data_IF_826524684646
#
_entry.id   IF_826524684646
#
_cell.length_a   1.000
_cell.length_b   1.000
_cell.length_c   1.000
_cell.angle_alpha   90.00
_cell.angle_beta   90.00
_cell.angle_gamma   90.00
#
_symmetry.space_group_name_H-M   'P 1'
#
loop_
_entity.id
_entity.type
_entity.pdbx_description
1 polymer ?
#
# COMPACT_ATOMS: atom_id res chain seq x y z
N UNK A 1 31.05 18.91 12.70
CA UNK A 1 30.12 20.31 12.25
C UNK A 1 28.64 20.03 12.86
N UNK A 2 28.12 20.53 13.86
CA UNK A 2 27.17 20.48 14.88
C UNK A 2 25.69 21.32 13.96
N UNK A 3 24.54 20.49 13.83
CA UNK A 3 23.60 20.90 13.21
C UNK A 3 22.47 21.55 14.51
N UNK A 4 22.65 23.34 14.07
CA UNK A 4 22.13 23.75 15.29
C UNK A 4 20.71 23.54 14.77
N UNK A 5 19.25 23.03 15.18
CA UNK A 5 18.13 23.45 15.65
C UNK A 5 17.62 24.44 16.02
N UNK A 6 16.86 25.43 15.19
CA UNK A 6 16.64 26.64 15.25
C UNK A 6 14.98 26.13 16.05
N UNK A 7 14.55 26.08 17.27
CA UNK A 7 13.35 26.25 17.57
C UNK A 7 12.12 27.61 17.27
N UNK A 8 11.69 28.11 16.69
CA UNK A 8 11.23 29.32 16.42
C UNK A 8 10.02 29.63 17.79
N UNK A 9 10.02 30.92 18.77
CA UNK A 9 9.64 31.11 19.56
C UNK A 9 8.62 32.11 19.32
N UNK A 10 7.20 31.94 19.09
CA UNK A 10 6.15 32.72 18.60
C UNK A 10 6.02 33.43 20.03
N UNK A 11 6.30 35.04 20.94
CA UNK A 11 5.79 35.49 21.49
C UNK A 11 4.56 35.85 21.14
N UNK A 12 3.56 35.37 21.89
CA UNK A 12 2.26 36.19 21.37
C UNK A 12 2.04 37.44 22.77
N UNK A 13 2.40 38.78 22.32
CA UNK A 13 1.91 39.77 23.12
C UNK A 13 0.72 39.95 23.77
N UNK A 14 -0.28 39.98 24.82
CA UNK A 14 -1.86 40.14 24.49
C UNK A 14 -1.87 41.41 24.83
N UNK A 15 -2.27 42.30 24.16
CA UNK A 15 -2.49 43.92 24.80
C UNK A 15 -3.98 43.58 25.41
N UNK A 16 -3.21 43.96 26.55
CA UNK A 16 -4.62 44.24 27.43
C UNK A 16 -5.17 45.69 26.97
N UNK A 17 -6.36 45.65 26.22
CA UNK A 17 -6.92 47.12 26.70
C UNK A 17 -8.05 47.10 27.75
N UNK A 18 -7.75 48.31 28.70
CA UNK A 18 -8.95 48.35 29.94
C UNK A 18 -9.91 49.23 29.16
N UNK A 19 -11.37 48.15 29.99
CA UNK A 19 -12.24 48.98 29.45
C UNK A 19 -13.13 49.75 30.29
N UNK A 20 -13.21 50.98 30.79
CA UNK A 20 -13.61 51.87 31.60
C UNK A 20 -15.11 51.86 31.04
N UNK A 21 -16.03 51.52 31.85
CA UNK A 21 -17.19 51.91 31.78
C UNK A 21 -17.90 52.78 32.71
N UNK A 22 -18.14 53.71 33.01
CA UNK A 22 -18.53 54.97 33.61
C UNK A 22 -20.32 54.76 33.29
N UNK A 23 -20.90 54.03 33.94
CA UNK A 23 -22.54 53.68 33.99
C UNK A 23 -22.88 54.18 35.09
N UNK A 24 -23.43 55.85 35.47
CA UNK A 24 -24.17 56.47 36.21
C UNK A 24 -25.59 56.14 36.33
N UNK A 25 -25.56 55.16 37.52
CA UNK A 25 -27.12 54.64 38.00
C UNK A 25 -27.39 56.30 38.80
N UNK A 26 -29.27 56.29 38.36
CA UNK A 26 -29.76 57.58 38.57
C UNK A 26 -30.58 57.43 40.17
N UNK A 27 -30.73 56.21 40.55
CA UNK A 27 -31.30 55.88 41.73
C UNK A 27 -32.52 55.90 41.55
N UNK A 28 -33.30 55.67 40.00
CA UNK A 28 -34.38 55.38 39.94
C UNK A 28 -34.75 54.12 39.62
N UNK A 29 -35.29 52.90 40.28
CA UNK A 29 -34.91 51.67 40.16
C UNK A 29 -35.55 51.14 38.73
N UNK A 30 -36.92 51.88 38.42
CA UNK A 30 -37.53 52.13 36.65
C UNK A 30 -36.36 52.38 35.63
N UNK A 31 -35.95 53.69 36.15
CA UNK A 31 -34.83 53.93 34.65
C UNK A 31 -33.70 53.02 34.99
N UNK A 32 -33.00 53.12 36.25
CA UNK A 32 -31.87 52.41 36.45
C UNK A 32 -31.95 50.57 35.88
N UNK A 33 -33.20 49.95 35.79
CA UNK A 33 -33.38 48.80 35.15
C UNK A 33 -33.61 48.89 33.47
N UNK A 34 -33.83 49.39 33.20
CA UNK A 34 -34.12 50.25 31.56
C UNK A 34 -32.71 50.53 31.20
N UNK A 35 -32.09 51.19 31.89
CA UNK A 35 -30.57 51.38 31.59
C UNK A 35 -30.19 50.62 31.27
N UNK A 36 -30.03 49.72 32.57
CA UNK A 36 -29.49 48.32 32.57
C UNK A 36 -30.05 47.34 31.35
N UNK A 37 -31.27 47.22 31.40
CA UNK A 37 -32.00 46.73 30.24
C UNK A 37 -30.85 47.16 28.84
N UNK A 38 -31.17 47.97 28.01
CA UNK A 38 -30.61 48.47 27.72
C UNK A 38 -29.05 48.57 26.93
N UNK A 39 -28.21 48.69 27.81
CA UNK A 39 -26.97 48.70 27.51
C UNK A 39 -26.74 47.15 27.83
N UNK A 40 -27.72 46.23 28.28
CA UNK A 40 -27.12 44.53 27.98
C UNK A 40 -27.76 44.25 26.98
N UNK A 41 -28.78 44.73 25.73
CA UNK A 41 -28.96 44.82 24.80
C UNK A 41 -28.27 45.22 23.50
N UNK A 42 -27.10 46.32 23.66
CA UNK A 42 -25.99 46.78 23.00
C UNK A 42 -24.70 46.26 23.19
N UNK A 43 -24.93 45.33 24.26
CA UNK A 43 -23.49 44.86 24.36
C UNK A 43 -23.35 44.23 22.72
N UNK A 44 -22.38 44.83 22.02
CA UNK A 44 -21.99 43.88 20.97
C UNK A 44 -22.36 42.64 20.62
N UNK A 45 -23.27 42.17 20.03
CA UNK A 45 -23.86 40.71 19.60
C UNK A 45 -22.18 40.31 19.17
N UNK A 46 -21.09 39.50 20.06
CA UNK A 46 -19.91 39.20 19.85
C UNK A 46 -20.17 38.47 18.09
N UNK A 47 -20.08 39.03 17.50
CA UNK A 47 -19.37 38.31 16.32
C UNK A 47 -17.76 37.98 16.00
N UNK A 48 -17.41 38.15 16.89
CA UNK A 48 -16.37 37.34 17.32
C UNK A 48 -16.60 35.81 17.15
N UNK A 49 -16.39 35.49 15.87
CA UNK A 49 -16.11 33.75 15.28
C UNK A 49 -15.59 33.47 16.76
N UNK A 50 -16.02 33.04 17.86
CA UNK A 50 -15.21 32.26 18.67
C UNK A 50 -14.30 31.23 18.23
N UNK A 51 -13.03 31.54 18.63
CA UNK A 51 -12.14 30.71 17.87
C UNK A 51 -12.08 29.48 19.02
N UNK A 52 -13.20 28.40 18.97
CA UNK A 52 -13.76 27.71 19.82
C UNK A 52 -12.53 27.02 20.44
N UNK A 53 -12.07 26.83 21.80
CA UNK A 53 -10.48 26.57 22.14
C UNK A 53 -10.38 24.92 22.19
N UNK A 54 -9.77 24.10 21.32
CA UNK A 54 -9.98 23.14 21.19
C UNK A 54 -10.46 22.57 20.12
N UNK A 55 -10.70 23.09 19.19
CA UNK A 55 -11.44 22.71 17.51
C UNK A 55 -10.24 22.05 17.03
N UNK A 56 -10.10 20.56 16.29
CA UNK A 56 -9.49 19.66 15.48
C UNK A 56 -8.83 19.98 14.40
N UNK A 57 -7.94 20.34 13.83
CA UNK A 57 -7.55 20.49 12.47
C UNK A 57 -7.99 18.95 11.72
N UNK A 58 -8.87 19.03 10.85
CA UNK A 58 -8.98 17.93 9.74
C UNK A 58 -8.13 17.76 9.01
N UNK A 59 -7.53 18.58 8.12
CA UNK A 59 -5.84 18.55 7.47
C UNK A 59 -5.20 17.79 8.80
N UNK A 60 -4.70 17.77 9.54
CA UNK A 60 -3.73 17.75 10.28
C UNK A 60 -4.13 16.23 10.69
N UNK A 61 -5.44 15.89 11.19
CA UNK A 61 -5.97 14.26 11.23
C UNK A 61 -5.63 13.32 10.02
N UNK A 62 -5.85 14.33 8.65
CA UNK A 62 -5.90 13.44 7.99
C UNK A 62 -4.47 13.15 7.65
N UNK A 63 -3.49 14.04 7.96
CA UNK A 63 -2.09 13.80 7.85
C UNK A 63 -1.53 13.04 8.12
N UNK A 64 -1.94 13.05 9.59
CA UNK A 64 -1.21 12.05 10.67
C UNK A 64 -1.88 10.63 10.34
N UNK A 65 -3.43 9.95 9.73
CA UNK A 65 -3.31 9.05 9.29
C UNK A 65 -2.69 8.67 7.18
N UNK A 66 -2.43 9.39 7.31
CA UNK A 66 -1.57 9.01 5.81
C UNK A 66 -0.16 8.52 6.36
N UNK A 67 0.44 9.01 7.47
CA UNK A 67 1.68 8.58 7.80
C UNK A 67 1.69 7.25 8.59
N UNK A 68 0.73 7.49 9.01
CA UNK A 68 0.22 6.15 10.42
C UNK A 68 -1.50 5.82 10.42
N UNK A 69 -1.46 4.86 9.70
CA UNK A 69 -2.70 4.79 10.01
C UNK A 69 -3.36 4.51 11.65
N UNK A 70 -4.59 5.34 12.10
CA UNK A 70 -5.05 5.02 13.05
C UNK A 70 -5.03 7.04 13.77
N UNK A 71 -3.64 7.22 13.49
CA UNK A 71 -3.16 8.57 14.13
C UNK A 71 -3.81 9.62 14.06
N UNK A 72 -4.48 9.99 12.98
CA UNK A 72 -5.11 11.25 13.57
C UNK A 72 -6.99 10.95 14.01
N UNK A 73 -7.52 9.46 14.02
CA UNK A 73 -8.32 9.15 15.01
C UNK A 73 -7.57 9.50 16.45
N UNK A 74 -6.70 9.09 16.55
CA UNK A 74 -5.61 9.40 18.35
C UNK A 74 -6.05 10.75 18.49
N UNK A 75 -5.25 11.18 17.44
CA UNK A 75 -5.60 13.13 17.39
C UNK A 75 -7.35 13.10 18.25
N UNK A 76 -7.96 12.85 17.53
CA UNK A 76 -9.57 13.34 17.66
C UNK A 76 -9.93 12.64 19.07
N UNK A 77 -9.31 11.82 19.45
CA UNK A 77 -9.79 11.33 21.20
C UNK A 77 -10.14 9.84 20.55
N UNK A 78 -10.43 9.26 19.37
CA UNK A 78 -11.23 7.84 19.48
C UNK A 78 -10.26 6.92 19.32
N UNK A 79 -9.93 6.50 20.65
CA UNK A 79 -8.90 5.18 20.66
C UNK A 79 -9.17 4.16 20.11
N UNK A 80 -10.68 3.36 20.08
CA UNK A 80 -11.21 2.60 19.75
C UNK A 80 -10.57 2.02 18.17
N UNK A 81 -10.88 3.18 17.19
CA UNK A 81 -10.64 3.26 15.78
C UNK A 81 -9.15 3.81 15.43
N UNK A 82 -8.47 4.33 16.23
CA UNK A 82 -6.78 4.33 16.10
C UNK A 82 -6.04 2.88 16.18
N UNK A 83 -6.77 2.37 17.53
CA UNK A 83 -6.43 0.85 17.92
C UNK A 83 -6.48 -0.61 16.64
N UNK A 84 -7.66 -0.13 16.09
CA UNK A 84 -8.26 -1.33 14.91
C UNK A 84 -7.50 -0.53 13.42
N UNK A 85 -7.47 0.20 12.96
CA UNK A 85 -6.22 0.89 12.00
C UNK A 85 -4.77 0.33 12.12
N UNK A 86 -4.18 0.60 12.89
CA UNK A 86 -3.16 0.22 13.86
C UNK A 86 -3.03 -1.05 13.56
N UNK A 87 -3.83 -1.76 14.25
CA UNK A 87 -4.05 -3.71 14.42
C UNK A 87 -3.90 -4.28 12.89
N UNK A 88 -4.27 -3.85 11.81
CA UNK A 88 -4.70 -4.08 10.41
C UNK A 88 -3.43 -3.72 10.26
N UNK A 89 -2.60 -2.34 10.22
CA UNK A 89 -1.67 -2.16 9.41
C UNK A 89 -0.76 -2.98 10.16
N UNK A 90 -0.21 -3.25 11.61
CA UNK A 90 0.94 -4.13 11.79
C UNK A 90 0.50 -5.69 11.38
N UNK A 91 -0.73 -6.63 11.17
CA UNK A 91 -1.08 -7.53 10.81
C UNK A 91 -0.67 -7.80 9.66
N UNK A 92 -1.10 -6.45 8.60
CA UNK A 92 -0.77 -6.86 7.46
C UNK A 92 0.75 -6.50 6.69
N UNK A 93 1.94 -5.86 7.61
CA UNK A 93 2.75 -5.76 7.59
C UNK A 93 3.76 -6.89 7.35
N UNK A 94 3.32 -7.50 9.10
CA UNK A 94 3.89 -8.68 9.17
C UNK A 94 3.18 -9.91 8.25
N UNK A 95 2.27 -10.51 8.08
CA UNK A 95 2.26 -11.13 6.86
C UNK A 95 2.86 -10.95 5.51
N UNK A 96 2.88 -9.36 4.99
CA UNK A 96 3.77 -9.11 4.28
C UNK A 96 4.99 -10.10 4.00
N UNK A 97 5.76 -9.23 5.15
CA UNK A 97 7.37 -9.65 5.23
C UNK A 97 7.69 -10.88 5.53
N UNK A 98 6.72 -11.48 6.10
CA UNK A 98 7.07 -13.42 6.66
C UNK A 98 6.40 -14.16 5.24
N UNK A 99 5.44 -13.41 3.85
CA UNK A 99 5.21 -14.49 2.90
C UNK A 99 6.59 -13.88 2.27
N UNK A 100 6.88 -13.00 2.12
CA UNK A 100 7.65 -12.51 0.90
C UNK A 100 8.95 -13.20 1.75
N UNK A 101 9.44 -13.36 2.76
CA UNK A 101 10.69 -13.52 2.75
C UNK A 101 10.16 -15.92 2.39
N UNK A 102 9.67 -16.04 2.42
CA UNK A 102 8.63 -17.75 2.57
C UNK A 102 9.21 -17.62 0.99
N UNK A 103 8.33 -16.75 0.04
CA UNK A 103 8.76 -16.78 -1.31
C UNK A 103 9.93 -16.79 -1.92
N UNK A 104 10.98 -15.70 -1.18
CA UNK A 104 12.46 -16.13 -1.60
C UNK A 104 13.21 -17.10 -1.05
N UNK A 105 12.84 -17.88 0.07
CA UNK A 105 13.71 -19.35 0.64
C UNK A 105 13.04 -20.22 -0.54
N UNK A 106 12.08 -20.21 -0.62
CA UNK A 106 11.36 -21.09 -1.98
C UNK A 106 11.61 -21.44 -3.13
N UNK A 107 11.87 -20.12 -3.45
CA UNK A 107 12.80 -19.62 -4.87
C UNK A 107 14.39 -20.20 -4.57
N UNK A 108 14.82 -19.84 -3.30
CA UNK A 108 16.43 -20.66 -3.44
C UNK A 108 16.05 -22.47 -3.27
N UNK A 109 14.97 -22.82 -2.85
CA UNK A 109 15.10 -24.05 -3.23
C UNK A 109 14.91 -24.92 -4.49
N UNK A 110 13.79 -24.29 -5.16
CA UNK A 110 13.46 -24.48 -6.31
C UNK A 110 14.47 -23.93 -8.04
N UNK A 111 15.13 -23.14 -6.96
CA UNK A 111 16.50 -23.11 -8.24
C UNK A 111 17.78 -23.68 -8.26
N UNK A 112 18.19 -24.39 -6.69
CA UNK A 112 18.72 -24.85 -6.43
C UNK A 112 18.55 -25.73 -7.18
N UNK A 113 17.25 -26.86 -7.06
CA UNK A 113 16.48 -27.98 -7.84
C UNK A 113 17.04 -27.71 -9.48
N UNK A 114 16.65 -27.28 -9.92
CA UNK A 114 16.53 -27.07 -11.33
C UNK A 114 18.30 -26.91 -11.52
N UNK A 115 19.05 -26.41 -11.00
CA UNK A 115 20.96 -26.42 -10.96
C UNK A 115 21.13 -27.89 -11.63
N UNK A 116 20.30 -28.49 -10.07
CA UNK A 116 20.77 -29.75 -10.19
C UNK A 116 19.95 -30.68 -11.25
N UNK A 117 19.16 -30.50 -11.99
CA UNK A 117 18.61 -31.29 -12.50
C UNK A 117 18.24 -31.41 -13.62
N UNK A 118 18.29 -30.24 -14.63
CA UNK A 118 18.17 -29.29 -15.90
C UNK A 118 19.81 -28.88 -16.21
N UNK A 119 19.51 -29.05 -17.41
CA UNK A 119 20.54 -29.19 -18.04
C UNK A 119 21.00 -28.58 -19.68
N UNK A 120 21.40 -27.27 -19.58
CA UNK A 120 21.18 -26.73 -20.85
C UNK A 120 21.44 -27.19 -22.31
N UNK A 121 22.63 -28.37 -21.77
CA UNK A 121 23.34 -28.74 -23.24
C UNK A 121 22.81 -30.04 -23.33
N UNK A 122 22.18 -30.68 -22.45
CA UNK A 122 21.07 -31.58 -23.04
C UNK A 122 20.03 -31.51 -23.73
N UNK A 123 19.54 -29.79 -23.28
CA UNK A 123 18.20 -29.00 -24.00
C UNK A 123 18.80 -28.68 -25.44
N UNK A 124 19.68 -27.92 -25.37
CA UNK A 124 20.51 -27.37 -27.08
C UNK A 124 20.88 -28.59 -27.88
N UNK A 125 21.42 -29.70 -27.39
CA UNK A 125 21.45 -30.42 -28.33
C UNK A 125 20.19 -31.33 -28.53
N UNK A 126 18.81 -31.43 -27.88
CA UNK A 126 17.95 -31.96 -28.41
C UNK A 126 17.37 -31.29 -29.35
N UNK A 127 17.27 -29.81 -29.36
CA UNK A 127 17.03 -28.91 -29.95
C UNK A 127 17.53 -29.16 -31.07
N UNK A 128 19.10 -29.16 -31.53
CA UNK A 128 19.42 -29.49 -33.02
C UNK A 128 18.91 -30.82 -33.43
N UNK A 129 18.92 -31.65 -32.12
CA UNK A 129 18.89 -33.28 -33.70
C UNK A 129 17.39 -33.35 -33.55
N UNK A 130 16.41 -32.43 -33.20
CA UNK A 130 14.75 -32.29 -33.96
C UNK A 130 14.27 -31.03 -34.78
N UNK A 131 15.63 -30.38 -35.02
CA UNK A 131 14.74 -28.51 -35.40
C UNK A 131 14.45 -29.37 -36.78
N UNK A 132 15.13 -30.07 -37.61
CA UNK A 132 14.63 -30.24 -38.27
C UNK A 132 12.57 -31.19 -38.73
N UNK A 133 13.04 -32.37 -37.76
CA UNK A 133 11.56 -32.56 -37.09
C UNK A 133 10.74 -31.48 -37.19
N UNK A 134 10.94 -30.73 -36.08
CA UNK A 134 9.96 -29.55 -35.61
C UNK A 134 9.34 -28.90 -36.94
N UNK A 135 10.65 -28.49 -37.63
CA UNK A 135 10.06 -27.23 -38.44
C UNK A 135 11.14 -27.93 -39.70
N UNK A 136 10.50 -28.53 -40.57
CA UNK A 136 11.38 -29.11 -41.91
C UNK A 136 11.71 -28.12 -42.60
N UNK A 137 11.60 -26.67 -42.75
CA UNK A 137 11.84 -25.60 -43.31
C UNK A 137 13.44 -25.34 -42.93
N UNK A 138 13.65 -25.92 -41.68
CA UNK A 138 15.50 -25.46 -41.23
C UNK A 138 16.35 -26.71 -42.45
N UNK A 139 16.72 -26.11 -43.57
CA UNK A 139 17.73 -26.43 -44.50
C UNK A 139 19.01 -27.33 -43.67
N UNK A 140 19.45 -26.28 -42.77
CA UNK A 140 21.05 -26.48 -42.37
C UNK A 140 21.27 -25.92 -40.72
N UNK A 141 20.95 -26.98 -39.56
CA UNK A 141 20.99 -26.81 -38.40
C UNK A 141 22.72 -26.20 -38.15
N UNK A 142 23.75 -26.71 -38.91
CA UNK A 142 25.28 -26.09 -38.70
C UNK A 142 25.70 -25.12 -38.41
N UNK A 143 24.16 -24.49 -39.52
CA UNK A 143 24.84 -22.95 -39.39
C UNK A 143 24.69 -21.82 -37.91
N UNK A 144 23.86 -22.61 -37.09
CA UNK A 144 23.41 -21.62 -35.50
C UNK A 144 24.73 -23.03 -35.07
N UNK A 145 26.09 -22.29 -34.79
CA UNK A 145 26.77 -22.53 -33.85
C UNK A 145 26.46 -22.55 -32.48
N UNK A 146 25.47 -23.16 -32.17
CA UNK A 146 25.08 -23.51 -30.76
C UNK A 146 26.25 -23.64 -29.66
N UNK A 147 27.16 -24.32 -30.22
CA UNK A 147 28.39 -25.03 -29.40
C UNK A 147 29.91 -24.13 -29.38
N UNK A 148 30.17 -23.76 -28.21
CA UNK A 148 31.84 -23.15 -28.97
C UNK A 148 32.56 -24.37 -28.44
N UNK A 149 34.05 -24.32 -29.09
CA UNK A 149 35.16 -25.22 -29.03
C UNK A 149 35.18 -25.80 -28.00
N UNK A 150 34.48 -25.68 -26.83
CA UNK A 150 35.04 -26.42 -25.41
C UNK A 150 34.01 -26.48 -25.11
N UNK A 151 32.59 -27.18 -26.00
CA UNK A 151 30.81 -27.21 -25.45
C UNK A 151 30.45 -26.77 -24.95
N UNK A 152 30.42 -25.29 -24.69
CA UNK A 152 29.36 -24.81 -24.03
C UNK A 152 28.73 -23.90 -24.85
N UNK A 153 27.10 -23.96 -24.35
CA UNK A 153 26.24 -23.31 -24.89
C UNK A 153 26.33 -21.67 -25.50
N UNK A 154 26.36 -21.72 -26.58
CA UNK A 154 26.48 -19.61 -27.14
C UNK A 154 25.13 -20.04 -27.12
N UNK A 155 24.37 -18.79 -25.87
CA UNK A 155 23.15 -18.15 -25.93
C UNK A 155 22.75 -17.91 -27.22
N UNK A 156 23.47 -16.84 -27.56
CA UNK A 156 22.92 -16.02 -28.83
C UNK A 156 22.45 -17.19 -30.25
N UNK A 157 22.94 -17.74 -30.20
CA UNK A 157 22.97 -19.21 -31.43
C UNK A 157 21.48 -19.90 -31.05
N UNK A 158 21.99 -20.00 -29.93
CA UNK A 158 20.43 -20.98 -29.62
C UNK A 158 19.67 -20.58 -29.40
N UNK A 159 19.56 -18.95 -29.07
CA UNK A 159 17.97 -18.30 -29.13
C UNK A 159 17.85 -17.89 -30.81
N UNK A 160 18.42 -17.87 -31.61
CA UNK A 160 18.61 -17.58 -33.22
C UNK A 160 17.88 -19.11 -33.38
N UNK A 161 18.51 -20.22 -33.65
CA UNK A 161 17.91 -21.50 -33.40
C UNK A 161 16.43 -21.70 -33.47
N UNK A 162 15.99 -21.36 -31.75
CA UNK A 162 14.56 -21.56 -31.44
C UNK A 162 14.04 -20.34 -32.28
N UNK A 163 14.62 -19.09 -32.64
CA UNK A 163 13.53 -18.49 -33.37
C UNK A 163 13.61 -18.95 -34.86
N UNK A 164 14.50 -19.43 -35.51
CA UNK A 164 14.28 -19.83 -36.96
C UNK A 164 13.55 -21.39 -36.78
N UNK A 165 13.37 -22.29 -36.21
CA UNK A 165 12.17 -23.58 -35.32
C UNK A 165 10.92 -22.53 -35.35
N UNK A 166 10.54 -21.58 -34.78
CA UNK A 166 9.17 -20.82 -35.12
C UNK A 166 8.33 -20.85 -34.12
N UNK A 167 7.13 -21.61 -34.02
CA UNK A 167 5.70 -21.90 -33.47
C UNK A 167 6.00 -22.73 -32.76
N UNK A 168 7.02 -23.72 -32.21
CA UNK A 168 7.18 -24.83 -31.41
C UNK A 168 7.75 -24.20 -30.38
N UNK A 169 8.89 -22.98 -30.66
CA UNK A 169 9.58 -22.02 -29.16
C UNK A 169 8.61 -20.59 -29.20
N UNK A 170 7.35 -20.96 -27.97
CA UNK A 170 6.95 -19.56 -28.13
C UNK A 170 7.69 -18.24 -27.20
N UNK A 171 8.41 -18.58 -26.67
CA UNK A 171 9.62 -18.44 -25.72
C UNK A 171 10.79 -19.01 -26.00
N UNK A 172 12.10 -18.14 -25.92
CA UNK A 172 13.56 -18.11 -26.03
C UNK A 172 13.99 -18.64 -24.06
N UNK A 173 14.93 -19.46 -24.45
CA UNK A 173 15.48 -19.58 -23.14
C UNK A 173 16.92 -18.63 -23.08
N UNK A 174 16.15 -17.94 -21.63
CA UNK A 174 16.97 -16.88 -20.92
C UNK A 174 18.19 -17.30 -20.20
N UNK A 175 18.96 -16.01 -20.67
CA UNK A 175 20.70 -16.32 -19.85
C UNK A 175 20.51 -17.36 -18.61
N UNK A 176 21.79 -18.23 -18.20
CA UNK A 176 21.60 -18.85 -16.82
C UNK A 176 21.78 -17.71 -15.43
N UNK A 177 20.99 -18.20 -14.57
CA UNK A 177 20.70 -17.71 -13.70
C UNK A 177 19.99 -16.46 -13.75
N UNK A 178 19.92 -15.82 -14.82
CA UNK A 178 18.02 -15.02 -15.06
C UNK A 178 16.70 -15.49 -14.17
N UNK A 179 15.89 -14.38 -13.47
CA UNK A 179 14.37 -14.82 -12.90
C UNK A 179 13.98 -15.64 -14.23
N UNK A 180 13.88 -15.26 -15.60
CA UNK A 180 13.35 -15.34 -16.10
C UNK A 180 13.50 -17.26 -16.83
N UNK A 181 14.99 -17.29 -17.07
CA UNK A 181 15.32 -18.81 -16.93
C UNK A 181 14.72 -19.63 -16.35
N UNK A 182 14.89 -19.17 -14.90
CA UNK A 182 13.89 -20.39 -14.01
C UNK A 182 12.43 -20.60 -14.45
N UNK A 183 11.63 -19.16 -14.93
CA UNK A 183 10.31 -19.14 -14.81
C UNK A 183 10.12 -20.20 -16.13
N UNK A 184 11.20 -20.11 -17.56
CA UNK A 184 11.00 -20.34 -18.59
C UNK A 184 10.75 -21.99 -18.56
N UNK A 185 11.72 -22.65 -17.78
CA UNK A 185 11.93 -24.07 -17.19
C UNK A 185 11.02 -25.13 -17.09
N UNK A 186 10.10 -24.22 -15.85
CA UNK A 186 8.93 -24.89 -15.32
C UNK A 186 7.78 -24.46 -15.95
N UNK A 187 7.99 -23.54 -16.93
CA UNK A 187 5.96 -22.82 -17.19
C UNK A 187 5.91 -23.43 -18.42
N UNK A 188 6.92 -23.75 -19.66
CA UNK A 188 6.55 -24.02 -20.67
C UNK A 188 7.14 -25.60 -21.02
N UNK A 189 6.39 -26.35 -22.07
CA UNK A 189 6.72 -27.57 -21.65
C UNK A 189 7.84 -27.94 -22.89
N UNK A 190 8.24 -27.33 -23.92
CA UNK A 190 9.23 -27.11 -25.01
C UNK A 190 10.32 -27.21 -24.09
N UNK A 191 10.43 -26.88 -22.65
CA UNK A 191 11.98 -27.16 -22.27
C UNK A 191 11.95 -28.66 -21.34
N UNK A 192 11.09 -28.92 -21.18
CA UNK A 192 10.81 -30.75 -20.52
C UNK A 192 12.01 -31.27 -21.12
N UNK A 193 12.07 -31.51 -21.95
CA UNK A 193 13.64 -31.95 -22.55
C UNK A 193 15.12 -32.03 -21.78
N UNK A 194 15.18 -30.55 -21.36
CA UNK A 194 16.50 -30.09 -20.74
C UNK A 194 16.78 -31.35 -18.98
N UNK A 195 15.54 -31.36 -18.11
CA UNK A 195 15.14 -32.63 -17.40
C UNK A 195 16.40 -34.06 -17.21
N UNK A 196 16.97 -34.15 -16.64
CA UNK A 196 17.70 -35.07 -16.46
C UNK A 196 16.62 -36.28 -16.46
N UNK A 197 15.50 -36.58 -15.81
CA UNK A 197 14.75 -37.96 -16.09
C UNK A 197 14.49 -37.95 -17.96
N UNK A 198 14.14 -36.93 -18.73
CA UNK A 198 14.10 -37.05 -20.29
C UNK A 198 14.93 -38.00 -20.59
N UNK A 199 16.12 -37.93 -20.01
CA UNK A 199 17.27 -38.72 -20.44
C UNK A 199 18.12 -38.31 -21.75
N UNK A 200 19.38 -38.72 -21.82
CA UNK A 200 20.38 -38.22 -22.50
C UNK A 200 20.07 -37.92 -24.03
N UNK A 201 19.41 -38.62 -24.99
CA UNK A 201 19.56 -39.54 -25.87
C UNK A 201 18.44 -37.77 -26.66
N UNK A 202 19.52 -37.28 -27.84
CA UNK A 202 19.28 -36.57 -27.87
C UNK A 202 18.03 -36.17 -29.31
N UNK A 203 17.83 -37.89 -30.03
CA UNK A 203 16.96 -38.16 -30.78
C UNK A 203 15.68 -38.83 -30.29
N UNK A 204 15.77 -38.85 -28.64
CA UNK A 204 14.05 -38.81 -28.26
C UNK A 204 12.79 -37.80 -28.34
N UNK A 205 12.26 -38.67 -29.42
CA UNK A 205 10.97 -37.39 -30.11
C UNK A 205 10.49 -37.07 -28.97
N UNK A 206 9.93 -35.91 -28.80
CA UNK A 206 9.07 -35.06 -27.58
C UNK A 206 8.05 -33.85 -28.76
N UNK A 207 6.48 -33.96 -28.29
CA UNK A 207 5.90 -32.83 -28.74
C UNK A 207 4.78 -32.48 -27.59
N UNK A 208 4.42 -31.73 -27.81
CA UNK A 208 3.40 -30.54 -27.09
C UNK A 208 2.45 -31.31 -26.60
N UNK A 209 1.63 -32.13 -25.53
CA UNK A 209 1.29 -32.93 -25.18
C UNK A 209 1.17 -33.93 -24.21
N UNK A 210 2.70 -34.42 -24.75
CA UNK A 210 3.61 -35.61 -24.21
C UNK A 210 3.65 -35.90 -23.05
N UNK A 211 3.93 -36.59 -22.25
CA UNK A 211 3.91 -36.67 -20.97
C UNK A 211 5.18 -36.12 -20.04
N UNK A 212 5.26 -35.02 -19.09
CA UNK A 212 6.28 -33.95 -18.85
C UNK A 212 6.02 -35.21 -17.84
N UNK A 213 8.23 -34.97 -17.80
CA UNK A 213 8.68 -35.51 -16.40
C UNK A 213 8.76 -35.21 -14.96
N UNK A 214 8.51 -36.19 -13.94
CA UNK A 214 8.32 -36.10 -12.60
C UNK A 214 9.38 -34.39 -11.98
N UNK A 215 9.78 -34.69 -12.81
CA UNK A 215 11.20 -33.36 -12.23
C UNK A 215 10.58 -32.29 -12.90
N UNK A 216 10.25 -32.33 -13.82
CA UNK A 216 9.25 -30.77 -14.33
C UNK A 216 8.02 -30.37 -13.64
N UNK A 217 7.34 -31.52 -13.13
CA UNK A 217 6.26 -31.40 -12.56
C UNK A 217 6.68 -31.55 -11.15
N UNK A 218 7.32 -31.42 -10.62
CA UNK A 218 7.82 -31.36 -8.93
C UNK A 218 8.22 -29.84 -9.14
N UNK A 219 9.03 -29.49 -10.21
CA UNK A 219 9.52 -28.32 -9.83
C UNK A 219 8.43 -26.73 -10.20
N UNK A 220 7.30 -27.38 -10.96
CA UNK A 220 6.79 -26.33 -11.47
C UNK A 220 5.38 -26.41 -10.44
N UNK A 221 5.60 -27.51 -9.80
CA UNK A 221 4.86 -27.06 -8.07
C UNK A 221 5.30 -26.36 -7.44
N UNK A 222 6.95 -26.71 -7.28
CA UNK A 222 7.10 -25.76 -5.89
C UNK A 222 7.68 -24.47 -6.42
N UNK A 223 7.51 -24.17 -7.68
CA UNK A 223 7.51 -22.75 -7.82
C UNK A 223 6.05 -21.93 -8.08
N UNK A 224 5.33 -23.06 -7.84
CA UNK A 224 3.87 -22.51 -7.59
C UNK A 224 3.12 -21.94 -6.01
N UNK A 225 4.07 -23.05 -5.22
CA UNK A 225 3.99 -22.31 -3.69
C UNK A 225 5.07 -21.31 -3.61
N UNK A 226 5.66 -20.69 -4.19
CA UNK A 226 6.67 -19.71 -3.99
C UNK A 226 5.82 -18.32 -4.77
N UNK A 227 5.14 -18.26 -5.75
CA UNK A 227 4.05 -17.50 -6.07
C UNK A 227 2.87 -17.47 -5.46
N UNK A 228 2.27 -18.31 -4.61
CA UNK A 228 1.64 -18.17 -3.47
C UNK A 228 1.84 -17.74 -2.42
N UNK A 229 3.32 -17.77 -1.95
CA UNK A 229 3.65 -16.71 -1.10
C UNK A 229 3.72 -15.50 -1.37
N UNK A 230 4.41 -15.07 -2.70
CA UNK A 230 4.14 -13.56 -3.16
C UNK A 230 3.12 -13.01 -2.97
N UNK A 231 2.14 -14.13 -3.77
CA UNK A 231 0.65 -13.41 -4.10
C UNK A 231 -0.09 -12.90 -2.88
N UNK A 232 0.52 -13.52 -1.62
CA UNK A 232 -0.27 -13.41 -0.47
C UNK A 232 0.41 -12.26 -0.10
N UNK A 233 1.95 -11.73 -0.38
CA UNK A 233 2.69 -10.64 0.30
C UNK A 233 1.99 -9.53 -0.25
N UNK A 234 1.66 -9.54 -1.63
CA UNK A 234 1.12 -8.84 -2.47
C UNK A 234 -0.11 -8.48 -2.15
N UNK A 235 -0.87 -9.60 -1.82
CA UNK A 235 -2.16 -9.04 -1.27
C UNK A 235 -2.19 -8.23 0.51
N UNK A 236 -1.41 -8.34 0.91
CA UNK A 236 -0.87 -7.93 2.58
C UNK A 236 -0.78 -6.27 1.56
N UNK A 237 0.18 -6.20 1.33
CA UNK A 237 0.53 -4.94 0.43
C UNK A 237 -1.00 -4.03 -0.23
N UNK A 238 -1.85 -4.57 -0.83
CA UNK A 238 -3.17 -4.29 -0.91
C UNK A 238 -4.06 -3.75 0.22
N UNK A 239 -3.94 -4.26 1.23
CA UNK A 239 -4.41 -4.02 2.60
C UNK A 239 -3.97 -3.07 3.32
N UNK A 240 -2.60 -2.57 2.96
CA UNK A 240 -1.76 -1.25 3.80
C UNK A 240 -2.34 -0.46 2.94
N UNK A 241 -2.06 -0.62 1.84
CA UNK A 241 -2.87 0.81 0.73
C UNK A 241 -3.73 0.90 0.83
N UNK A 242 -5.12 0.29 1.14
CA UNK A 242 -6.14 0.51 2.00
C UNK A 242 -7.04 1.01 3.21
N UNK A 243 -5.64 0.36 3.94
CA UNK A 243 -6.16 0.62 5.10
C UNK A 243 -5.49 2.31 5.57
N UNK A 244 -4.79 2.59 4.63
CA UNK A 244 -4.31 4.26 4.85
C UNK A 244 -5.08 5.33 4.34
N UNK A 245 -5.76 4.53 3.02
CA UNK A 245 -7.06 5.79 2.47
C UNK A 245 -8.25 5.94 3.51
N UNK A 246 -8.66 4.32 3.98
CA UNK A 246 -9.81 4.39 5.07
C UNK A 246 -9.79 5.11 5.96
N UNK A 247 -8.25 4.99 6.67
CA UNK A 247 -7.81 5.53 7.69
C UNK A 247 -7.88 7.46 7.78
N UNK A 248 -6.67 7.76 6.38
CA UNK A 248 -7.29 9.32 5.96
C UNK A 248 -8.57 10.03 6.38
N UNK A 249 -9.74 8.98 5.72
CA UNK A 249 -10.98 9.71 5.34
C UNK A 249 -11.72 9.66 6.91
N UNK A 250 -11.40 8.40 7.62
CA UNK A 250 -12.11 8.39 8.62
C UNK A 250 -11.69 9.30 9.79
N UNK A 251 -10.24 9.39 9.57
CA UNK A 251 -9.56 10.66 10.72
C UNK A 251 -10.07 12.26 10.28
N UNK A 252 -10.35 12.44 8.90
CA UNK A 252 -10.87 14.17 8.59
C UNK A 252 -12.41 13.34 9.24
N UNK A 253 -13.41 12.53 8.89
CA UNK A 253 -14.54 12.67 9.99
C UNK A 253 -14.81 12.68 11.29
N UNK A 254 -13.68 11.77 11.99
CA UNK A 254 -13.72 11.86 13.01
C UNK A 254 -13.29 13.24 13.77
N UNK A 255 -12.62 13.70 13.04
CA UNK A 255 -12.05 15.75 13.69
C UNK A 255 -13.62 16.17 13.30
N UNK A 256 -13.59 16.23 12.37
CA UNK A 256 -15.45 16.92 12.04
C UNK A 256 -16.50 16.61 13.03
N UNK A 257 -16.10 15.33 13.44
CA UNK A 257 -17.52 15.24 14.18
C UNK A 257 -17.00 15.64 15.80
N UNK A 258 -16.19 15.25 16.12
CA UNK A 258 -15.14 15.60 16.92
C UNK A 258 -15.65 17.22 17.34
N UNK A 259 -15.46 18.44 16.19
CA UNK A 259 -15.35 19.62 16.38
C UNK A 259 -17.20 20.14 15.79
N UNK A 260 -18.19 19.20 15.51
CA UNK A 260 -19.16 19.28 15.59
C UNK A 260 -20.00 19.36 17.53
N UNK A 261 -19.63 17.73 18.04
CA UNK A 261 -19.79 17.76 19.29
C UNK A 261 -19.73 18.72 20.22
N UNK A 262 -18.02 18.90 20.04
CA UNK A 262 -17.52 20.37 20.87
C UNK A 262 -18.51 21.65 20.69
N UNK A 263 -19.05 22.22 19.91
CA UNK A 263 -19.91 23.43 19.24
C UNK A 263 -21.13 22.69 19.89
N UNK A 264 -21.90 21.54 19.64
CA UNK A 264 -23.01 21.41 20.57
C UNK A 264 -22.75 21.81 22.27
N UNK A 265 -21.90 21.35 22.65
CA UNK A 265 -21.75 21.60 24.00
C UNK A 265 -21.59 22.81 24.32
N UNK A 266 -20.61 23.51 22.94
CA UNK A 266 -20.88 25.35 23.80
C UNK A 266 -21.82 26.06 23.40
N UNK A 267 -22.79 25.72 21.92
CA UNK A 267 -24.48 26.26 21.70
C UNK A 267 -25.02 26.26 22.63
N UNK A 268 -25.21 25.73 23.70
CA UNK A 268 -26.36 25.82 25.40
C UNK A 268 -25.95 27.32 25.23
N UNK A 269 -27.44 27.87 24.74
CA UNK A 269 -27.31 29.37 25.10
C UNK A 269 -27.17 29.59 27.11
N UNK A 270 -26.12 30.24 26.81
CA UNK A 270 -26.50 31.21 28.32
C UNK A 270 -27.56 32.00 29.00
N UNK A 271 -28.52 32.03 29.57
CA UNK A 271 -29.65 33.10 30.06
C UNK A 271 -28.82 33.41 31.65
N UNK A 272 -28.09 35.12 31.44
CA UNK A 272 -27.97 35.40 32.06
C UNK A 272 -29.26 36.33 33.71
N UNK A 273 -29.45 36.09 34.21
CA UNK A 273 -30.45 35.83 35.14
C UNK A 273 -30.03 36.78 37.02
N UNK A 274 -30.07 38.18 36.27
CA UNK A 274 -28.97 38.60 37.61
C UNK A 274 -27.91 38.37 37.85
N UNK A 275 -27.60 38.01 39.29
CA UNK A 275 -25.91 36.98 39.31
C UNK A 275 -26.17 35.60 39.03
N UNK A 276 -26.90 34.86 38.15
CA UNK A 276 -27.37 33.25 38.04
C UNK A 276 -27.15 33.21 36.48
N UNK A 277 -26.10 32.45 35.98
CA UNK A 277 -25.82 32.18 35.21
C UNK A 277 -26.63 30.41 34.44
N UNK A 278 -27.86 30.42 33.80
CA UNK A 278 -28.52 29.44 33.88
C UNK A 278 -27.87 28.75 32.08
N UNK A 279 -27.79 27.44 32.06
CA UNK A 279 -27.76 27.00 30.41
C UNK A 279 -28.88 26.39 30.21
N UNK A 280 -29.17 26.42 28.69
CA UNK A 280 -29.91 25.65 28.43
C UNK A 280 -29.87 24.97 26.94
N UNK A 281 -29.97 23.94 26.47
CA UNK A 281 -29.64 23.15 25.06
C UNK A 281 -30.64 23.78 24.33
N UNK A 282 -30.44 25.03 23.35
CA UNK A 282 -31.33 25.11 22.23
C UNK A 282 -31.09 24.27 20.95
N UNK A 283 -32.31 23.35 20.71
CA UNK A 283 -32.13 22.83 19.19
C UNK A 283 -32.92 23.64 18.41
N UNK A 284 -32.20 23.69 17.39
CA UNK A 284 -32.37 24.66 16.11
C UNK A 284 -32.44 23.65 15.12
N UNK A 285 -33.77 23.68 14.85
CA UNK A 285 -34.16 22.61 13.22
C UNK A 285 -34.78 23.57 12.74
N UNK A 286 -34.20 23.92 11.78
CA UNK A 286 -34.01 24.79 10.70
C UNK A 286 -34.47 23.38 9.42
N UNK A 287 -36.02 23.93 9.07
CA UNK A 287 -36.39 22.78 7.94
C UNK A 287 -36.85 23.51 6.93
N UNK A 288 -35.85 23.69 5.83
CA UNK A 288 -36.24 24.31 4.31
C UNK A 288 -36.81 23.84 3.15
N UNK A 289 -38.41 23.78 2.79
CA UNK A 289 -38.58 23.35 1.72
C UNK A 289 -37.45 23.86 0.25
#
# INVERSE_FOLDING_TARGET
MKKIIIILLLIHSSFLFAQKNDVKFTGNLKVDSQIAFENTKDMPDDKNEFLIPGKKSLLLAGLLSAVIPGAGELYTGDYLKSAVFFAIEAAAIYIGIVNDKKGDDKTAEFEAYANQNWNVKQYAEWTIANAQNINPSIDDVSKYQVFDSQGNVVWTELNKLESAIGNYYSHRLAPFADQQYYEMIGKYAQFNVGWSEFGNDPNKPFQYGDPLTSQFKFYSGERGVANDYYSTASTAVKIIVANHIISIADAIWSANSFNKNLSVKLTAKKFNLGYRIEMYPELNLRYSF
#
